data_IF_378420588548
#
_entry.id   IF_378420588548
#
_cell.length_a   1.000
_cell.length_b   1.000
_cell.length_c   1.000
_cell.angle_alpha   90.00
_cell.angle_beta   90.00
_cell.angle_gamma   90.00
#
_symmetry.space_group_name_H-M   'P 1'
#
loop_
_entity.id
_entity.type
_entity.pdbx_description
1 polymer ?
#
# COMPACT_ATOMS: atom_id res chain seq x y z
N UNK A 1 -3.21 12.24 -7.29
CA UNK A 1 -4.45 10.48 -6.78
C UNK A 1 -4.87 11.53 -6.80
N UNK A 2 -6.74 11.21 -6.94
CA UNK A 2 -7.86 12.14 -6.84
C UNK A 2 -8.64 11.03 -5.63
N UNK A 3 -9.58 11.68 -4.97
CA UNK A 3 -10.70 10.63 -3.84
C UNK A 3 -11.56 10.18 -5.29
N UNK A 4 -11.76 9.10 -4.56
CA UNK A 4 -12.91 8.01 -5.28
C UNK A 4 -12.04 8.03 -6.85
N UNK A 5 -11.19 7.84 -7.55
CA UNK A 5 -10.63 7.93 -8.33
C UNK A 5 -11.04 5.85 -8.87
N UNK A 6 -11.10 5.67 -10.21
CA UNK A 6 -11.11 4.65 -10.19
C UNK A 6 -9.57 2.86 -9.80
N UNK A 7 -10.06 2.21 -9.26
CA UNK A 7 -9.36 0.89 -9.36
C UNK A 7 -9.47 0.28 -10.37
N UNK A 8 -7.88 0.23 -10.19
CA UNK A 8 -7.46 -1.14 -11.47
C UNK A 8 -7.28 -2.35 -10.98
N UNK A 9 -6.04 -2.85 -10.71
CA UNK A 9 -5.50 -4.16 -10.60
C UNK A 9 -5.15 -3.93 -9.25
N UNK A 10 -4.95 -2.60 -8.95
CA UNK A 10 -4.50 -2.64 -7.08
C UNK A 10 -5.87 -1.08 -6.76
N UNK A 11 -6.26 -1.29 -5.39
CA UNK A 11 -7.12 -0.30 -4.81
C UNK A 11 -6.58 1.05 -5.30
N UNK A 12 -7.30 1.95 -5.55
CA UNK A 12 -6.99 3.87 -5.46
C UNK A 12 -6.17 3.94 -4.17
N UNK A 13 -4.92 4.63 -4.19
CA UNK A 13 -4.02 5.01 -2.96
C UNK A 13 -4.51 6.30 -2.72
N UNK A 14 -5.18 7.43 -3.00
CA UNK A 14 -5.59 8.73 -2.95
C UNK A 14 -6.12 8.45 -1.04
N UNK A 15 -5.05 9.16 -0.12
CA UNK A 15 -5.43 9.34 1.41
C UNK A 15 -4.45 8.30 1.90
N UNK A 16 -3.60 7.44 1.72
CA UNK A 16 -2.99 6.20 1.71
C UNK A 16 -2.28 6.61 3.02
N UNK A 17 -1.53 7.47 3.29
CA UNK A 17 -0.97 7.39 4.93
C UNK A 17 -2.00 8.23 5.77
N UNK A 18 -1.59 7.11 6.93
CA UNK A 18 -2.71 7.31 7.81
C UNK A 18 -4.13 6.57 7.89
N UNK A 19 -3.94 5.67 6.65
CA UNK A 19 -5.15 5.08 6.27
C UNK A 19 -4.82 3.46 7.04
N UNK A 20 -5.77 2.32 7.28
CA UNK A 20 -5.83 1.54 7.53
C UNK A 20 -5.84 0.57 6.59
N UNK A 21 -5.01 -0.83 6.54
CA UNK A 21 -4.88 -1.70 5.02
C UNK A 21 -5.93 -2.38 5.35
N UNK A 22 -6.34 -2.45 3.84
CA UNK A 22 -7.90 -3.23 3.07
C UNK A 22 -8.90 -2.64 3.31
N UNK A 23 -8.58 -1.19 3.71
CA UNK A 23 -9.84 -0.03 3.68
C UNK A 23 -10.36 0.80 2.91
N UNK A 24 -9.77 0.63 1.85
CA UNK A 24 -10.54 1.68 0.67
C UNK A 24 -11.69 0.68 0.11
N UNK A 25 -12.64 1.33 -0.20
CA UNK A 25 -14.15 1.64 -0.15
C UNK A 25 -13.71 0.99 -1.79
N UNK A 26 -15.06 0.50 -2.09
CA UNK A 26 -14.93 -0.05 -3.47
C UNK A 26 -14.19 -1.34 -4.13
N UNK A 27 -13.11 -1.58 -3.45
CA UNK A 27 -12.13 -2.52 -3.49
C UNK A 27 -12.29 -3.93 -3.32
N UNK A 28 -12.08 -4.93 -3.72
CA UNK A 28 -11.79 -6.13 -3.20
C UNK A 28 -10.57 -6.86 -2.66
N UNK A 29 -10.14 -6.33 -1.60
CA UNK A 29 -8.91 -6.87 -0.76
C UNK A 29 -9.28 -8.38 -0.49
N UNK A 30 -8.08 -9.13 -0.52
CA UNK A 30 -7.73 -10.31 0.12
C UNK A 30 -7.96 -10.60 1.70
N UNK A 31 -8.18 -11.70 2.45
CA UNK A 31 -8.50 -11.31 3.34
C UNK A 31 -7.72 -10.91 4.42
N UNK A 32 -6.44 -11.50 4.44
CA UNK A 32 -5.41 -11.33 5.24
C UNK A 32 -4.87 -10.10 4.99
N UNK A 33 -4.88 -9.06 3.77
CA UNK A 33 -5.39 -7.18 3.68
C UNK A 33 -6.18 -6.91 4.83
N UNK A 34 -7.02 -7.53 4.94
CA UNK A 34 -8.04 -6.97 5.83
C UNK A 34 -8.10 -6.95 7.18
N UNK A 35 -7.04 -8.39 7.29
CA UNK A 35 -7.27 -8.45 8.91
C UNK A 35 -5.41 -8.35 9.29
N UNK A 36 -5.34 -7.50 8.59
CA UNK A 36 -3.41 -7.13 8.52
C UNK A 36 -2.95 -6.25 10.05
N UNK A 37 -4.32 -5.39 10.20
CA UNK A 37 -3.96 -4.48 11.15
C UNK A 37 -3.09 -3.24 11.45
N UNK A 38 -2.34 -3.00 10.54
CA UNK A 38 -1.67 -2.22 9.97
C UNK A 38 -2.07 -0.87 9.66
N UNK A 39 -1.66 0.33 10.17
CA UNK A 39 -1.99 1.84 9.14
C UNK A 39 -0.96 1.57 8.45
N UNK A 40 -0.97 2.35 7.05
CA UNK A 40 0.05 2.85 6.72
C UNK A 40 0.75 4.28 6.73
N UNK A 41 2.14 3.97 6.96
CA UNK A 41 3.00 5.27 7.18
C UNK A 41 4.17 4.99 6.31
N UNK A 42 5.22 5.89 6.49
CA UNK A 42 6.91 5.46 5.63
C UNK A 42 7.18 4.31 6.16
N UNK A 43 7.00 3.99 7.47
CA UNK A 43 7.61 2.57 8.10
C UNK A 43 7.28 0.97 7.56
N UNK A 44 6.00 1.60 7.89
CA UNK A 44 5.07 0.02 7.40
C UNK A 44 5.02 0.14 5.90
N UNK A 45 5.03 0.96 5.08
CA UNK A 45 5.33 0.55 3.27
C UNK A 45 6.88 0.34 3.31
N UNK A 46 7.73 0.86 4.04
CA UNK A 46 9.47 0.17 3.65
C UNK A 46 9.39 -1.27 3.96
N UNK A 47 8.17 -1.52 4.87
CA UNK A 47 8.51 -3.21 5.41
C UNK A 47 7.79 -3.93 4.72
N UNK A 48 6.68 -3.34 3.97
CA UNK A 48 5.87 -3.62 3.02
C UNK A 48 6.08 -3.78 1.73
N UNK A 49 6.94 -2.87 1.26
CA UNK A 49 7.29 -2.70 -0.15
C UNK A 49 9.00 -3.49 -0.55
N UNK A 50 9.49 -3.80 0.75
CA UNK A 50 10.55 -4.50 0.82
C UNK A 50 10.14 -6.35 0.70
N UNK A 51 9.39 -6.87 1.11
CA UNK A 51 9.26 -8.11 0.60
C UNK A 51 7.52 -7.61 0.95
N UNK A 52 6.32 -7.95 -0.26
CA UNK A 52 5.06 -7.61 0.62
C UNK A 52 4.35 -9.16 1.27
N UNK A 53 4.89 -10.34 -0.18
CA UNK A 53 4.14 -11.79 0.62
C UNK A 53 4.81 -12.16 1.83
N UNK A 54 6.15 -11.51 2.15
CA UNK A 54 6.66 -12.12 3.71
C UNK A 54 5.44 -11.02 4.74
N UNK A 55 5.70 -9.71 4.43
CA UNK A 55 5.36 -8.74 5.12
C UNK A 55 3.54 -8.99 5.57
N UNK A 56 2.49 -9.35 4.86
CA UNK A 56 1.51 -9.62 4.85
C UNK A 56 1.07 -11.19 4.10
N UNK A 57 1.32 -12.43 4.86
CA UNK A 57 1.36 -13.35 4.02
C UNK A 57 -0.43 -13.95 3.33
N UNK A 58 -0.37 -14.30 1.90
CA UNK A 58 -1.47 -14.43 1.11
C UNK A 58 -2.09 -13.25 0.87
N UNK A 59 -1.64 -12.07 0.66
CA UNK A 59 -2.16 -11.01 0.28
C UNK A 59 -2.10 -11.39 -1.55
N UNK A 60 -2.98 -10.79 -2.24
CA UNK A 60 -3.26 -10.70 -3.59
C UNK A 60 -1.92 -10.01 -4.09
N UNK A 61 -1.57 -8.96 -3.63
CA UNK A 61 -0.41 -8.32 -4.64
C UNK A 61 0.42 -8.83 -5.31
N UNK A 62 0.40 -8.71 -6.63
CA UNK A 62 1.49 -9.67 -7.41
C UNK A 62 2.92 -8.85 -7.56
N UNK A 63 3.46 -8.28 -6.10
CA UNK A 63 4.53 -7.28 -6.23
C UNK A 63 5.47 -8.28 -5.96
N UNK A 64 7.26 -7.99 -6.34
CA UNK A 64 8.10 -9.56 -5.38
C UNK A 64 8.88 -8.42 -4.48
N UNK A 65 8.45 -7.22 -4.69
CA UNK A 65 9.44 -5.83 -3.39
C UNK A 65 10.20 -5.06 -4.16
N UNK A 66 10.88 -4.28 -3.81
CA UNK A 66 11.52 -3.57 -3.97
C UNK A 66 12.90 -3.55 -2.79
N UNK A 67 14.36 -4.56 -3.02
CA UNK A 67 15.50 -4.69 -2.16
C UNK A 67 16.53 -3.73 -2.22
N UNK A 68 16.51 -2.47 -2.63
CA UNK A 68 17.25 -1.29 -3.13
C UNK A 68 16.36 -0.27 -1.88
N UNK A 69 17.41 -0.25 -0.91
CA UNK A 69 16.21 0.77 0.38
C UNK A 69 16.07 2.35 -0.17
N UNK A 70 17.05 3.11 -1.28
CA UNK A 70 17.00 3.95 -1.70
C UNK A 70 15.87 4.07 -2.57
N UNK A 71 15.43 3.06 -3.66
CA UNK A 71 14.08 3.03 -4.31
C UNK A 71 13.02 2.65 -3.41
N UNK A 72 13.03 2.39 -2.47
CA UNK A 72 11.85 2.18 -1.47
C UNK A 72 11.37 3.85 -1.25
N UNK A 73 12.67 4.45 -0.68
CA UNK A 73 12.27 5.81 0.00
C UNK A 73 11.90 6.24 -1.03
N UNK A 74 12.62 6.66 -2.46
CA UNK A 74 12.30 7.60 -3.47
C UNK A 74 10.56 7.12 -3.72
N UNK A 75 10.35 6.00 -3.92
CA UNK A 75 9.06 5.50 -3.92
C UNK A 75 7.85 5.93 -2.81
N UNK A 76 8.21 5.64 -1.55
CA UNK A 76 7.45 6.56 -0.45
C UNK A 76 7.30 8.19 -0.11
N UNK A 77 8.43 8.72 -0.86
CA UNK A 77 8.42 10.12 -1.15
C UNK A 77 7.40 10.29 -2.19
N UNK A 78 7.46 9.82 -3.37
CA UNK A 78 6.84 9.76 -4.42
C UNK A 78 4.82 9.67 -4.07
N UNK A 79 4.85 8.55 -3.37
CA UNK A 79 3.66 8.59 -2.58
C UNK A 79 3.10 9.39 -2.01
N UNK A 80 3.98 9.67 -0.94
CA UNK A 80 3.60 10.67 -0.10
C UNK A 80 2.90 12.42 -0.38
N UNK A 81 3.59 12.34 -1.79
CA UNK A 81 3.78 13.86 -2.55
C UNK A 81 2.19 13.36 -3.28
N UNK A 82 1.66 11.96 -3.59
CA UNK A 82 1.03 12.59 -4.66
C UNK A 82 -0.66 11.30 -4.30
N UNK A 83 -0.78 11.22 -3.19
CA UNK A 83 -1.83 10.28 -2.85
C UNK A 83 -2.05 11.31 -1.50
N UNK A 84 -2.04 12.61 -1.62
CA UNK A 84 -2.37 13.43 -0.36
C UNK A 84 -3.99 13.55 0.07
N UNK A 85 -4.11 14.07 0.69
CA UNK A 85 -5.19 14.07 1.84
C UNK A 85 -6.29 14.33 1.12
#
# INVERSE_FOLDING_TARGET
MDQGGKHRVGPNLYGLFGKKAGTAEGYAYSTAMKNADIVWDETTLDAYLTKPKAFIPKNKMSFIGLKKEQDRKNLIAYLKANTGS
#
